data_IF_964258833470
#
_entry.id   IF_964258833470
#
_cell.length_a   1.000
_cell.length_b   1.000
_cell.length_c   1.000
_cell.angle_alpha   90.00
_cell.angle_beta   90.00
_cell.angle_gamma   90.00
#
_symmetry.space_group_name_H-M   'P 1'
#
loop_
_entity.id
_entity.type
_entity.pdbx_description
1 polymer ?
#
# COMPACT_ATOMS: atom_id res chain seq x y z
N UNK A 1 11.54 20.77 -13.02
CA UNK A 1 11.36 22.13 -12.72
C UNK A 1 11.02 22.83 -13.89
N UNK A 2 11.41 23.27 -14.63
CA UNK A 2 11.96 24.01 -15.40
C UNK A 2 11.00 24.37 -16.69
N UNK A 3 10.67 22.49 -17.51
CA UNK A 3 9.09 22.39 -18.16
C UNK A 3 8.21 22.88 -17.58
N UNK A 4 7.77 22.67 -15.92
CA UNK A 4 6.93 22.79 -15.24
C UNK A 4 6.22 24.19 -14.95
N UNK A 5 7.54 24.90 -14.82
CA UNK A 5 7.23 26.40 -14.83
C UNK A 5 7.10 27.17 -16.49
N UNK A 6 7.34 26.51 -17.18
CA UNK A 6 6.69 26.79 -18.27
C UNK A 6 5.62 26.62 -18.98
N UNK A 7 5.19 25.52 -18.66
CA UNK A 7 3.62 24.92 -19.09
C UNK A 7 2.76 25.22 -18.02
N UNK A 8 3.35 26.19 -16.94
CA UNK A 8 2.13 26.67 -16.11
C UNK A 8 2.49 28.16 -16.45
N UNK A 9 3.06 28.97 -17.38
CA UNK A 9 3.69 30.42 -17.79
C UNK A 9 4.51 30.84 -16.46
N UNK A 10 4.76 30.61 -15.39
CA UNK A 10 5.09 31.29 -14.45
C UNK A 10 6.62 31.26 -14.33
N UNK A 11 7.60 31.97 -13.74
CA UNK A 11 9.08 31.74 -13.44
C UNK A 11 9.29 30.88 -12.41
N UNK A 12 10.49 30.45 -12.66
CA UNK A 12 10.72 29.05 -11.68
C UNK A 12 11.35 29.66 -10.28
N UNK A 13 11.51 30.47 -9.82
CA UNK A 13 11.51 31.02 -8.54
C UNK A 13 10.03 31.20 -7.80
N UNK A 14 8.92 31.75 -8.83
CA UNK A 14 7.74 31.60 -8.45
C UNK A 14 7.24 29.91 -7.99
N UNK A 15 7.31 29.02 -8.89
CA UNK A 15 7.12 27.21 -8.27
C UNK A 15 8.18 27.40 -7.15
N UNK A 16 9.12 27.65 -6.92
CA UNK A 16 10.03 27.04 -5.63
C UNK A 16 9.38 28.04 -4.81
N UNK A 17 8.14 28.99 -4.58
CA UNK A 17 8.03 29.25 -2.91
C UNK A 17 6.77 28.53 -2.62
N UNK A 18 6.66 27.96 -3.56
CA UNK A 18 5.43 26.55 -3.10
C UNK A 18 6.07 24.94 -2.80
N UNK A 19 7.24 24.95 -3.66
CA UNK A 19 7.61 23.49 -4.17
C UNK A 19 8.76 23.85 -3.94
N UNK A 20 9.68 23.08 -3.18
CA UNK A 20 11.15 23.04 -2.82
C UNK A 20 11.83 22.50 -3.84
N UNK A 21 11.39 21.06 -4.36
CA UNK A 21 12.39 20.13 -5.50
C UNK A 21 11.37 19.66 -6.32
N UNK A 22 11.81 18.67 -6.82
CA UNK A 22 10.97 17.89 -8.12
C UNK A 22 10.32 16.84 -7.15
N UNK A 23 11.36 16.15 -6.24
CA UNK A 23 10.77 15.33 -5.07
C UNK A 23 9.86 15.41 -4.11
N UNK A 24 9.64 16.99 -3.46
CA UNK A 24 8.47 17.33 -2.77
C UNK A 24 7.29 17.55 -3.64
N UNK A 25 7.40 17.91 -4.91
CA UNK A 25 6.03 18.28 -5.90
C UNK A 25 5.60 16.71 -6.42
N UNK A 26 6.35 15.96 -6.75
CA UNK A 26 6.31 14.65 -7.03
C UNK A 26 5.34 13.98 -5.82
N UNK A 27 5.87 14.20 -4.65
CA UNK A 27 5.28 13.46 -3.25
C UNK A 27 3.72 14.55 -3.46
N UNK A 28 3.51 15.26 -3.71
CA UNK A 28 2.17 16.43 -3.78
C UNK A 28 1.51 15.99 -5.03
N UNK A 29 2.25 15.09 -6.09
CA UNK A 29 1.13 14.88 -6.94
C UNK A 29 0.42 13.17 -6.47
N UNK A 30 1.78 12.37 -5.94
CA UNK A 30 1.17 11.32 -5.65
C UNK A 30 0.63 11.34 -4.74
N UNK A 31 0.12 11.98 -3.70
CA UNK A 31 -0.72 12.07 -2.67
C UNK A 31 -2.16 12.67 -3.27
N UNK A 32 -2.28 13.72 -3.85
CA UNK A 32 -3.59 14.46 -4.11
C UNK A 32 -4.09 13.25 -5.68
N UNK A 33 -3.52 12.38 -6.51
CA UNK A 33 -3.79 11.13 -7.15
C UNK A 33 -4.20 10.06 -6.45
N UNK A 34 -3.36 9.99 -5.27
CA UNK A 34 -4.03 8.75 -4.41
C UNK A 34 -5.14 9.35 -3.88
N UNK A 35 -5.85 10.60 -3.32
CA UNK A 35 -6.94 11.01 -2.93
C UNK A 35 -8.39 10.93 -3.73
N UNK A 36 -7.91 11.41 -4.97
CA UNK A 36 -8.74 11.67 -6.30
C UNK A 36 -9.54 10.11 -6.28
N UNK A 37 -8.97 8.89 -6.12
CA UNK A 37 -8.27 7.76 -6.58
C UNK A 37 -9.62 6.93 -5.16
N UNK A 38 -9.30 7.00 -4.44
CA UNK A 38 -9.76 6.40 -2.97
C UNK A 38 -10.84 7.05 -2.32
N UNK A 39 -11.85 6.67 -3.07
CA UNK A 39 -12.77 7.09 -2.31
C UNK A 39 -13.48 6.50 -0.61
N UNK A 40 -14.05 6.61 -0.16
CA UNK A 40 -14.97 6.56 1.23
C UNK A 40 -16.44 5.48 0.92
N UNK A 41 -17.14 5.91 -0.17
CA UNK A 41 -18.26 5.42 0.23
C UNK A 41 -18.57 3.75 0.11
N UNK A 42 -17.72 2.83 -0.40
CA UNK A 42 -17.80 1.30 -0.10
C UNK A 42 -17.48 1.15 1.35
N UNK A 43 -16.48 1.92 1.67
CA UNK A 43 -15.90 2.08 3.35
C UNK A 43 -17.58 1.44 4.49
N UNK A 44 -17.97 3.10 4.10
CA UNK A 44 -19.33 3.36 4.89
C UNK A 44 -19.75 2.41 4.69
N UNK A 45 -20.50 1.98 4.14
CA UNK A 45 -21.37 0.72 3.12
C UNK A 45 -20.94 -0.64 4.32
N UNK A 46 -20.22 -0.52 4.79
CA UNK A 46 -19.70 -2.10 5.27
C UNK A 46 -20.45 -3.08 5.98
N UNK A 47 -20.90 -3.62 6.26
CA UNK A 47 -21.62 -4.61 7.08
C UNK A 47 -20.71 -4.78 8.95
N UNK A 48 -19.41 -4.97 8.88
CA UNK A 48 -19.17 -4.92 10.28
C UNK A 48 -16.93 -4.45 9.35
N UNK A 49 -16.47 -3.99 10.65
CA UNK A 49 -14.87 -3.68 10.57
C UNK A 49 -14.17 -4.49 9.97
N UNK A 50 -14.77 -6.12 9.83
CA UNK A 50 -13.52 -7.57 8.77
C UNK A 50 -13.72 -6.66 7.44
N UNK A 51 -15.23 -6.16 7.04
CA UNK A 51 -15.37 -6.28 5.45
C UNK A 51 -14.81 -4.66 4.96
N UNK A 52 -15.22 -3.85 6.28
CA UNK A 52 -14.37 -2.38 5.89
C UNK A 52 -12.67 -2.40 5.52
N UNK A 53 -12.10 -4.08 6.67
CA UNK A 53 -11.15 -3.52 6.36
C UNK A 53 -10.72 -4.37 5.08
N UNK A 54 -10.88 -5.37 4.22
CA UNK A 54 -11.06 -5.62 3.34
C UNK A 54 -11.26 -4.78 2.03
N UNK A 55 -12.09 -4.24 2.08
CA UNK A 55 -12.45 -3.15 1.30
C UNK A 55 -11.42 -1.48 1.16
N UNK A 56 -11.05 -1.52 2.22
CA UNK A 56 -10.20 -0.76 2.30
C UNK A 56 -8.78 -1.11 1.52
N UNK A 57 -8.03 -2.69 1.76
CA UNK A 57 -7.19 -3.07 1.59
C UNK A 57 -6.86 -3.04 0.00
N UNK A 58 -8.44 -3.58 -0.53
CA UNK A 58 -8.62 -3.71 -2.08
C UNK A 58 -8.57 -2.54 -2.68
N UNK A 59 -9.07 -1.34 -2.22
CA UNK A 59 -9.49 0.10 -2.64
C UNK A 59 -7.98 0.61 -2.82
N UNK A 60 -7.39 0.33 -1.69
CA UNK A 60 -6.10 1.18 -1.56
C UNK A 60 -5.11 0.92 -2.52
N UNK A 61 -4.91 -1.05 -2.32
CA UNK A 61 -4.15 -0.95 -3.38
C UNK A 61 -4.28 -1.24 -4.95
N UNK A 62 -4.99 -0.90 -4.82
CA UNK A 62 -5.93 -0.55 -6.28
C UNK A 62 -5.50 0.75 -6.58
N UNK A 63 -5.74 2.00 -6.04
CA UNK A 63 -5.71 3.33 -6.19
C UNK A 63 -4.01 3.12 -6.01
N UNK A 64 -3.10 2.81 -5.07
CA UNK A 64 -1.31 2.58 -5.17
C UNK A 64 -1.00 2.36 -6.21
N UNK A 65 -1.83 1.36 -7.27
CA UNK A 65 -0.76 0.51 -8.26
C UNK A 65 -1.39 1.15 -9.73
N UNK A 66 -2.67 1.91 -9.55
CA UNK A 66 -3.08 2.82 -10.41
C UNK A 66 -1.58 3.84 -10.82
N UNK A 67 -1.31 4.37 -9.60
CA UNK A 67 -0.21 5.14 -9.60
C UNK A 67 0.90 5.09 -10.60
N UNK A 68 1.18 3.82 -10.57
CA UNK A 68 2.72 3.09 -11.35
C UNK A 68 3.82 3.94 -10.37
N UNK A 69 4.67 4.10 -11.24
CA UNK A 69 5.73 4.98 -10.68
C UNK A 69 6.23 6.24 -9.82
N UNK A 70 5.16 6.51 -9.84
CA UNK A 70 4.27 7.49 -8.79
C UNK A 70 4.28 7.37 -7.80
N UNK A 71 4.10 5.70 -7.06
CA UNK A 71 3.81 5.08 -6.17
C UNK A 71 5.37 4.95 -4.94
N UNK A 72 6.57 5.79 -5.41
CA UNK A 72 7.74 5.57 -5.37
C UNK A 72 7.84 6.83 -4.19
N UNK A 73 6.72 7.92 -4.66
CA UNK A 73 6.95 8.92 -3.74
C UNK A 73 6.02 9.56 -2.84
N UNK A 74 5.54 8.39 -2.15
CA UNK A 74 3.98 7.95 -1.60
C UNK A 74 4.78 8.27 0.23
N UNK A 75 5.41 9.16 0.66
CA UNK A 75 5.62 9.35 2.00
C UNK A 75 4.50 9.87 2.68
N UNK A 76 4.23 9.09 3.86
CA UNK A 76 2.80 9.56 5.23
C UNK A 76 4.05 10.30 5.39
N UNK A 77 5.06 10.59 6.04
CA UNK A 77 5.60 11.36 7.18
C UNK A 77 5.78 13.17 6.68
N UNK A 78 5.52 13.33 5.31
CA UNK A 78 5.10 14.56 5.00
C UNK A 78 3.83 15.04 4.00
N UNK A 79 3.18 14.17 4.08
CA UNK A 79 1.42 14.91 3.90
C UNK A 79 1.35 15.57 4.91
N UNK A 80 0.46 16.65 4.27
CA UNK A 80 -0.33 17.52 4.63
C UNK A 80 -1.80 16.74 5.38
N UNK A 81 -1.91 17.28 6.31
CA UNK A 81 -3.31 16.22 6.43
C UNK A 81 -4.68 16.22 5.83
N UNK A 82 -4.24 17.18 5.15
CA UNK A 82 -5.26 17.34 4.13
C UNK A 82 -5.34 16.21 2.80
N UNK A 83 -4.41 16.21 2.48
CA UNK A 83 -3.84 14.85 1.01
C UNK A 83 -4.09 13.56 1.26
N UNK A 84 -4.32 13.61 2.83
CA UNK A 84 -4.73 12.24 2.50
C UNK A 84 -6.53 11.89 2.58
N UNK A 85 -6.85 10.66 2.19
CA UNK A 85 -8.47 10.30 2.28
C UNK A 85 -8.86 10.15 3.47
N UNK A 86 -8.87 11.53 4.45
CA UNK A 86 -9.37 11.47 5.42
C UNK A 86 -10.84 10.91 5.86
N UNK A 87 -11.60 11.10 4.66
CA UNK A 87 -12.84 10.48 4.74
C UNK A 87 -13.15 8.64 4.97
N UNK A 88 -12.17 8.10 4.63
CA UNK A 88 -11.75 6.67 4.22
C UNK A 88 -11.23 6.41 5.40
N UNK A 89 -10.57 6.63 6.23
CA UNK A 89 -9.76 7.07 7.42
C UNK A 89 -10.77 6.92 9.03
N UNK A 90 -11.61 7.80 8.58
CA UNK A 90 -12.58 8.05 9.48
C UNK A 90 -14.24 7.26 9.04
N UNK A 91 -14.18 6.60 8.13
CA UNK A 91 -15.27 5.17 7.60
C UNK A 91 -14.57 4.30 8.27
N UNK A 92 -13.38 3.92 8.49
CA UNK A 92 -12.72 2.83 9.19
C UNK A 92 -12.76 3.06 10.86
N UNK A 93 -12.30 3.76 11.15
CA UNK A 93 -11.81 4.56 12.24
C UNK A 93 -13.42 4.17 13.15
N UNK A 94 -14.76 4.44 12.44
CA UNK A 94 -15.93 4.51 12.64
C UNK A 94 -16.44 2.63 13.29
N UNK A 95 -15.79 2.21 11.99
CA UNK A 95 -16.26 0.46 12.06
C UNK A 95 -15.49 -0.18 13.22
N UNK A 96 -14.13 0.59 13.48
CA UNK A 96 -13.56 -0.07 14.65
C UNK A 96 -14.19 0.01 15.96
N UNK A 97 -14.02 1.76 16.26
CA UNK A 97 -14.98 1.82 17.08
C UNK A 97 -16.07 1.07 17.52
N UNK A 98 -16.98 1.39 16.59
CA UNK A 98 -18.50 0.65 16.69
C UNK A 98 -17.65 -0.97 17.66
N UNK A 99 -16.95 -1.45 16.73
CA UNK A 99 -16.19 -3.19 17.41
C UNK A 99 -16.02 -3.12 18.08
N UNK A 100 -15.47 -1.92 18.95
CA UNK A 100 -15.00 -1.92 20.77
C UNK A 100 -13.29 -2.19 20.40
N UNK A 101 -13.09 -2.01 19.64
CA UNK A 101 -11.52 -1.41 19.77
C UNK A 101 -11.08 0.02 20.53
N UNK A 102 -10.05 0.17 20.88
CA UNK A 102 -9.53 1.83 22.00
C UNK A 102 -9.06 2.58 20.75
N UNK A 103 -8.91 3.96 20.85
CA UNK A 103 -8.68 4.53 19.62
C UNK A 103 -7.07 4.37 19.68
N UNK A 104 -6.49 3.60 20.99
CA UNK A 104 -4.86 3.40 20.69
C UNK A 104 -4.77 2.17 20.02
N UNK A 105 -5.51 1.11 20.04
CA UNK A 105 -5.42 -0.25 19.06
C UNK A 105 -5.60 -0.16 17.69
N UNK A 106 -6.67 0.93 17.02
CA UNK A 106 -7.71 1.55 16.38
C UNK A 106 -6.29 1.99 15.31
N UNK A 107 -5.73 3.16 15.80
CA UNK A 107 -4.73 3.70 15.24
C UNK A 107 -3.19 2.89 15.01
N UNK A 108 -3.36 2.23 15.71
CA UNK A 108 -1.89 1.43 15.44
C UNK A 108 -2.15 0.11 14.64
N UNK A 109 -3.64 -0.52 14.44
CA UNK A 109 -4.47 -1.55 13.44
C UNK A 109 -4.18 -0.51 12.17
N UNK A 110 -4.40 0.11 12.32
CA UNK A 110 -4.86 1.33 10.45
C UNK A 110 -3.48 1.46 9.65
N UNK A 111 -2.26 2.13 11.37
CA UNK A 111 -0.82 2.18 10.35
C UNK A 111 -0.47 0.59 9.92
N UNK A 112 -0.41 -0.98 10.84
CA UNK A 112 0.04 -1.51 9.92
C UNK A 112 -0.91 -1.96 8.91
N UNK A 113 -2.14 -1.89 8.70
CA UNK A 113 -3.12 -2.30 7.19
C UNK A 113 -2.63 -1.62 6.32
N UNK A 114 -2.45 -0.13 6.46
CA UNK A 114 -1.77 1.02 5.40
C UNK A 114 -0.27 0.17 5.08
N UNK A 115 0.66 0.18 5.96
CA UNK A 115 2.15 -0.21 5.92
C UNK A 115 1.63 -1.71 4.38
N UNK A 116 0.87 -3.01 5.03
CA UNK A 116 0.50 -3.81 4.71
C UNK A 116 0.64 -3.62 3.17
N UNK A 117 -0.57 -2.82 3.09
CA UNK A 117 -1.24 -2.33 1.59
C UNK A 117 -0.24 -2.06 0.63
N UNK A 118 0.63 -0.62 1.16
CA UNK A 118 1.66 0.02 0.28
C UNK A 118 2.42 -1.01 0.17
N UNK A 119 2.92 -1.92 0.98
CA UNK A 119 4.14 -2.78 0.87
C UNK A 119 3.96 -3.64 -0.52
N UNK A 120 2.89 -4.68 -0.27
CA UNK A 120 2.09 -4.82 -1.39
C UNK A 120 1.77 -4.67 -3.13
N UNK A 121 1.30 -3.11 -2.65
CA UNK A 121 1.50 -2.41 -3.78
C UNK A 121 2.61 -2.36 -4.74
N UNK A 122 3.35 -1.99 -3.71
CA UNK A 122 4.50 -1.59 -4.05
C UNK A 122 5.29 -3.18 -5.01
N UNK A 123 4.85 -4.09 -4.35
CA UNK A 123 5.41 -5.46 -5.20
C UNK A 123 4.57 -5.83 -6.41
N UNK A 124 3.51 -5.20 -6.53
CA UNK A 124 2.65 -5.92 -7.91
C UNK A 124 3.28 -4.07 -8.73
N UNK A 125 3.92 -3.65 -8.62
CA UNK A 125 4.11 -2.32 -9.49
C UNK A 125 5.20 -3.01 -9.95
N UNK A 126 6.56 -3.46 -9.25
CA UNK A 126 7.58 -3.76 -9.59
C UNK A 126 7.25 -5.19 -10.72
N UNK A 127 6.63 -5.83 -9.58
CA UNK A 127 6.35 -7.25 -10.88
C UNK A 127 5.42 -6.48 -11.93
N UNK A 128 4.63 -5.97 -12.66
CA UNK A 128 4.71 -5.28 -13.95
C UNK A 128 5.11 -4.98 -14.07
N UNK A 129 6.09 -4.07 -13.60
CA UNK A 129 7.25 -3.73 -14.39
C UNK A 129 8.58 -4.23 -15.10
N UNK A 130 8.12 -5.56 -14.73
CA UNK A 130 9.25 -6.52 -14.82
C UNK A 130 8.62 -6.84 -16.18
N UNK A 131 9.71 -7.24 -16.90
CA UNK A 131 9.83 -8.36 -18.62
C UNK A 131 9.67 -9.57 -18.74
N UNK A 132 10.11 -10.26 -17.53
CA UNK A 132 10.42 -11.37 -17.44
C UNK A 132 9.00 -12.07 -16.82
N UNK A 133 8.93 -13.48 -17.68
CA UNK A 133 8.02 -14.80 -17.26
C UNK A 133 8.13 -14.92 -16.20
N UNK A 134 8.68 -14.85 -15.47
CA UNK A 134 9.22 -15.49 -13.68
C UNK A 134 8.59 -14.05 -12.93
N UNK A 135 8.38 -14.30 -11.45
CA UNK A 135 7.65 -13.10 -10.42
C UNK A 135 9.07 -12.87 -10.18
N UNK A 136 9.59 -11.87 -9.72
CA UNK A 136 10.92 -11.43 -9.06
C UNK A 136 11.19 -12.04 -7.98
N UNK A 137 10.33 -12.15 -6.86
CA UNK A 137 10.90 -13.15 -5.63
C UNK A 137 11.09 -14.62 -6.19
N UNK A 138 10.21 -15.35 -6.75
CA UNK A 138 10.08 -16.49 -7.73
C UNK A 138 11.70 -16.87 -8.45
N UNK A 139 12.40 -15.59 -9.38
CA UNK A 139 13.30 -15.75 -10.02
C UNK A 139 14.42 -15.55 -8.92
N UNK A 140 14.36 -14.87 -8.30
CA UNK A 140 15.34 -14.41 -7.27
C UNK A 140 16.00 -15.72 -6.34
N UNK A 141 14.59 -16.38 -5.67
CA UNK A 141 15.36 -17.84 -4.87
C UNK A 141 15.71 -18.60 -6.32
N UNK A 142 15.24 -18.79 -7.63
CA UNK A 142 15.76 -19.80 -8.99
C UNK A 142 16.96 -19.51 -9.22
N UNK A 143 17.47 -18.30 -9.70
CA UNK A 143 18.71 -17.72 -9.73
C UNK A 143 19.90 -17.81 -8.88
N UNK A 144 19.28 -17.75 -7.49
CA UNK A 144 20.24 -17.66 -6.09
C UNK A 144 20.51 -19.34 -6.42
N UNK A 145 19.53 -20.54 -5.96
CA UNK A 145 19.66 -21.90 -6.07
C UNK A 145 20.39 -22.42 -7.21
N UNK A 146 20.48 -21.92 -8.35
CA UNK A 146 21.54 -22.57 -9.49
C UNK A 146 23.09 -22.15 -8.90
N UNK A 147 23.39 -21.06 -8.17
CA UNK A 147 24.38 -20.53 -7.89
C UNK A 147 25.26 -21.49 -6.63
N UNK A 148 24.32 -22.67 -5.90
CA UNK A 148 24.52 -22.86 -4.50
C UNK A 148 24.47 -24.25 -4.70
N UNK A 149 24.71 -25.37 -3.75
CA UNK A 149 24.39 -26.84 -3.64
C UNK A 149 22.80 -26.68 -2.89
N UNK A 150 21.93 -27.30 -3.48
CA UNK A 150 20.61 -27.39 -3.16
C UNK A 150 20.41 -28.16 -2.29
N UNK A 151 21.02 -29.16 -1.48
CA UNK A 151 20.91 -29.73 -0.70
C UNK A 151 21.15 -29.37 1.07
N UNK A 152 21.65 -28.19 0.79
CA UNK A 152 22.06 -27.04 2.07
C UNK A 152 21.22 -26.01 2.22
N UNK A 153 20.22 -26.18 1.34
CA UNK A 153 18.55 -25.51 0.91
C UNK A 153 17.48 -26.22 0.91
N UNK A 154 17.44 -27.07 1.84
CA UNK A 154 15.77 -27.87 1.17
C UNK A 154 14.49 -27.21 1.92
N UNK A 155 14.45 -26.22 2.53
CA UNK A 155 13.62 -25.12 2.09
C UNK A 155 13.20 -24.51 1.11
N UNK A 156 14.24 -23.65 0.73
CA UNK A 156 14.55 -23.04 -0.13
C UNK A 156 13.98 -23.66 -1.69
N UNK A 157 14.42 -25.09 -1.81
CA UNK A 157 13.81 -25.90 -2.93
C UNK A 157 12.68 -26.17 -2.90
N UNK A 158 12.49 -26.39 -1.57
CA UNK A 158 10.53 -27.00 -1.58
C UNK A 158 10.17 -25.85 -1.93
N UNK A 159 9.95 -24.40 -1.27
CA UNK A 159 9.11 -23.01 -1.90
C UNK A 159 9.49 -22.54 -3.43
N UNK A 160 10.61 -22.96 -3.77
CA UNK A 160 10.66 -22.90 -5.42
C UNK A 160 10.05 -23.56 -6.37
N UNK A 161 9.48 -24.66 -6.04
CA UNK A 161 8.83 -25.29 -6.32
C UNK A 161 7.23 -25.45 -6.39
N UNK A 162 6.96 -24.63 -5.20
CA UNK A 162 5.43 -24.29 -4.91
C UNK A 162 4.69 -23.14 -6.04
N UNK A 163 5.70 -22.24 -6.64
CA UNK A 163 4.99 -21.65 -7.71
C UNK A 163 4.41 -20.42 -7.46
N UNK A 164 3.93 -20.06 -6.03
CA UNK A 164 2.89 -19.19 -5.26
C UNK A 164 2.99 -17.88 -6.12
N UNK A 165 1.51 -17.57 -6.20
CA UNK A 165 1.11 -16.12 -6.60
C UNK A 165 1.48 -15.11 -5.40
N UNK A 166 2.66 -14.62 -4.86
CA UNK A 166 2.49 -13.55 -3.75
C UNK A 166 2.43 -12.48 -3.89
N UNK A 167 1.73 -11.96 -5.43
CA UNK A 167 1.76 -10.49 -5.83
C UNK A 167 -0.14 -10.20 -6.02
N UNK A 168 -0.83 -11.03 -6.49
CA UNK A 168 -2.42 -11.40 -7.05
C UNK A 168 -3.05 -11.36 -5.23
N UNK A 169 -4.36 -10.93 -6.10
CA UNK A 169 -5.62 -10.86 -4.84
C UNK A 169 -5.62 -12.17 -3.60
N UNK A 170 -5.52 -13.33 -3.92
CA UNK A 170 -5.58 -14.20 -3.12
C UNK A 170 -3.84 -13.91 -1.94
N UNK A 171 -2.73 -13.65 -2.88
CA UNK A 171 -2.07 -12.85 -1.16
C UNK A 171 -2.84 -12.03 -0.66
N UNK A 172 -3.27 -10.65 -1.52
CA UNK A 172 -3.41 -9.25 -0.42
C UNK A 172 -4.89 -10.50 0.41
N UNK A 173 -5.53 -10.93 0.42
CA UNK A 173 -6.79 -11.24 1.00
C UNK A 173 -5.84 -12.33 1.98
N UNK A 174 -5.14 -12.73 1.75
CA UNK A 174 -4.32 -13.83 3.17
C UNK A 174 -3.75 -13.40 3.83
N UNK A 175 -3.03 -11.54 3.18
CA UNK A 175 -2.58 -10.85 4.53
C UNK A 175 -3.46 -10.13 5.63
N UNK A 176 -4.43 -9.43 4.48
CA UNK A 176 -5.62 -8.40 5.59
C UNK A 176 -6.13 -9.69 6.25
N UNK A 177 -6.37 -10.89 5.73
CA UNK A 177 -7.79 -12.10 7.03
C UNK A 177 -6.32 -12.28 7.59
N UNK A 178 -4.77 -12.36 7.89
CA UNK A 178 -4.23 -12.55 8.90
C UNK A 178 -4.07 -11.47 10.14
N UNK A 179 -4.34 -10.20 9.34
CA UNK A 179 -4.29 -9.14 10.30
C UNK A 179 -5.61 -9.06 10.69
N UNK A 180 -6.61 -9.46 10.50
CA UNK A 180 -8.03 -9.72 10.92
C UNK A 180 -7.98 -10.29 12.14
N UNK A 181 -7.61 -11.62 12.03
CA UNK A 181 -8.11 -12.55 13.10
C UNK A 181 -7.05 -11.96 14.07
N UNK A 182 -5.67 -11.32 13.70
CA UNK A 182 -5.05 -11.38 15.06
C UNK A 182 -5.51 -9.97 15.52
N UNK A 183 -6.28 -9.04 15.03
CA UNK A 183 -6.73 -8.00 16.13
C UNK A 183 -7.89 -8.01 16.76
N UNK A 184 -8.88 -9.26 15.84
CA UNK A 184 -9.59 -10.09 17.28
C UNK A 184 -9.16 -10.18 18.15
N UNK A 185 -8.16 -10.49 18.63
CA UNK A 185 -7.69 -10.92 20.34
C UNK A 185 -7.35 -9.67 20.88
N UNK A 186 -7.24 -8.21 20.28
CA UNK A 186 -7.32 -6.91 20.87
C UNK A 186 -8.71 -6.91 21.51
N UNK A 187 -9.63 -7.38 20.73
CA UNK A 187 -10.84 -7.21 21.63
C UNK A 187 -11.19 -7.78 22.77
N UNK A 188 -10.43 -9.08 22.85
CA UNK A 188 -11.04 -10.21 23.83
C UNK A 188 -10.01 -9.96 24.86
N UNK A 189 -8.72 -9.00 24.97
CA UNK A 189 -8.24 -8.50 26.07
C UNK A 189 -8.82 -7.87 26.90
N UNK A 190 -10.24 -7.63 27.19
CA UNK A 190 -11.22 -6.58 28.06
C UNK A 190 -11.84 -7.39 29.01
#
# INVERSE_FOLDING_TARGET
>A
MQSIADALGVDRKALHKHVRDKETLLGLVAHDALADVFTSTDLAAAQDWRQACRLFAQGFVRAVVGLGALAEYLWFGEAEFGDWPTASAEALLGHLARAGFSDAAAVRFIVVLTTLCLGHARDVIQYRESRDQLRPRQRQVRNWLEKVQPEHYPHLVRIAELGLDTYGAEQLQFSVDLLVRGAEHLLVER
#
